data_IF_187559705269
#
_entry.id   IF_187559705269
#
_cell.length_a   1.000
_cell.length_b   1.000
_cell.length_c   1.000
_cell.angle_alpha   90.00
_cell.angle_beta   90.00
_cell.angle_gamma   90.00
#
_symmetry.space_group_name_H-M   'P 1'
#
loop_
_entity.id
_entity.type
_entity.pdbx_description
1 polymer ?
#
# COMPACT_ATOMS: atom_id res chain seq x y z
N UNK A 1 38.46 57.22 5.69
CA UNK A 1 38.68 56.31 4.36
C UNK A 1 37.93 55.42 4.72
N UNK A 2 37.91 54.42 6.06
CA UNK A 2 37.53 52.87 5.72
C UNK A 2 35.71 53.62 5.73
N UNK A 3 35.19 54.20 6.59
CA UNK A 3 33.69 54.58 6.31
C UNK A 3 33.35 54.82 4.69
N UNK A 4 34.19 56.01 4.02
CA UNK A 4 33.85 55.98 2.70
C UNK A 4 33.82 54.86 1.78
N UNK A 5 34.94 54.13 2.13
CA UNK A 5 34.90 52.85 1.20
C UNK A 5 33.79 51.75 1.65
N UNK A 6 33.24 51.53 2.91
CA UNK A 6 32.32 51.04 3.25
C UNK A 6 31.00 51.64 2.41
N UNK A 7 30.70 52.99 2.29
CA UNK A 7 29.73 54.05 1.59
C UNK A 7 29.76 53.76 -0.17
N UNK A 8 30.77 53.96 -0.63
CA UNK A 8 30.93 52.97 -1.86
C UNK A 8 30.16 51.57 -1.83
N UNK A 9 30.74 50.67 -0.67
CA UNK A 9 30.20 49.03 -1.10
C UNK A 9 28.13 49.22 -1.40
N UNK A 10 28.18 50.12 -0.19
CA UNK A 10 26.41 50.97 0.36
C UNK A 10 25.89 51.22 -0.95
N UNK A 11 26.41 52.01 -1.90
CA UNK A 11 25.77 52.77 -3.09
C UNK A 11 26.17 51.95 -4.02
N UNK A 12 26.69 50.32 -4.55
CA UNK A 12 27.01 49.63 -5.36
C UNK A 12 25.27 48.94 -5.33
N UNK A 13 24.98 48.53 -3.97
CA UNK A 13 24.20 48.12 -3.66
C UNK A 13 22.44 48.50 -3.38
N UNK A 14 22.82 49.91 -2.87
CA UNK A 14 21.54 50.79 -2.99
C UNK A 14 21.09 51.44 -3.86
N UNK A 15 20.54 51.39 -5.13
CA UNK A 15 20.61 51.97 -6.50
C UNK A 15 20.02 53.07 -6.17
N UNK A 16 19.10 53.29 -5.28
CA UNK A 16 18.29 54.59 -4.58
C UNK A 16 19.33 56.09 -4.85
N UNK A 17 20.80 55.93 -4.60
CA UNK A 17 21.36 57.16 -4.16
C UNK A 17 22.11 57.13 -5.47
N UNK A 18 22.43 58.51 -5.75
CA UNK A 18 22.91 58.54 -7.29
C UNK A 18 24.63 58.70 -7.32
N UNK A 19 25.06 58.71 -7.88
CA UNK A 19 26.81 57.90 -7.90
C UNK A 19 27.58 59.20 -7.64
N UNK A 20 26.73 60.59 -8.15
CA UNK A 20 27.53 61.64 -8.39
C UNK A 20 27.94 62.26 -6.50
N UNK A 21 27.56 61.47 -5.35
CA UNK A 21 27.25 61.55 -3.99
C UNK A 21 28.70 61.15 -3.61
N UNK A 22 28.76 60.18 -3.84
CA UNK A 22 30.40 59.50 -3.82
C UNK A 22 31.22 60.73 -3.94
N UNK A 23 31.32 61.15 -5.12
CA UNK A 23 32.34 61.95 -5.44
C UNK A 23 32.53 62.95 -4.58
N UNK A 24 31.14 64.07 -4.27
CA UNK A 24 30.87 64.55 -3.34
C UNK A 24 31.95 64.83 -2.44
N UNK A 25 31.14 63.59 -1.56
CA UNK A 25 32.24 63.10 -0.33
C UNK A 25 33.29 63.40 -0.28
N UNK A 26 34.05 62.23 -1.47
CA UNK A 26 35.59 62.28 -1.63
C UNK A 26 36.19 63.59 -1.65
N UNK A 27 35.92 64.53 -2.04
CA UNK A 27 36.33 65.86 -2.03
C UNK A 27 36.21 67.03 -1.05
N UNK A 28 35.46 66.01 0.34
CA UNK A 28 35.19 67.21 1.75
C UNK A 28 36.80 66.64 2.55
N UNK A 29 37.13 67.69 2.70
CA UNK A 29 38.66 67.66 4.14
C UNK A 29 38.37 67.11 4.96
N UNK A 30 36.99 68.23 5.78
CA UNK A 30 36.57 68.00 7.40
C UNK A 30 35.76 66.82 7.43
N UNK A 31 36.42 65.91 8.40
CA UNK A 31 35.87 64.92 8.98
C UNK A 31 34.62 64.67 9.56
N UNK A 32 34.11 65.87 10.07
CA UNK A 32 32.93 66.24 10.18
C UNK A 32 31.83 66.07 9.74
N UNK A 33 31.93 67.08 8.43
CA UNK A 33 31.19 67.33 7.45
C UNK A 33 31.26 65.98 6.32
N UNK A 34 31.99 64.99 6.62
CA UNK A 34 32.40 63.64 5.68
C UNK A 34 31.51 62.76 6.82
N UNK A 35 31.34 62.82 7.80
CA UNK A 35 30.03 62.31 8.89
C UNK A 35 28.83 62.67 8.63
N UNK A 36 28.41 63.46 8.05
CA UNK A 36 27.29 64.31 8.54
C UNK A 36 26.46 63.90 7.10
N UNK A 37 27.48 64.16 5.80
CA UNK A 37 27.12 64.06 4.60
C UNK A 37 26.87 62.21 4.49
N UNK A 38 27.43 61.21 5.27
CA UNK A 38 27.16 60.10 5.22
C UNK A 38 25.85 59.69 6.00
N UNK A 39 25.48 59.84 6.99
CA UNK A 39 24.76 59.95 7.08
C UNK A 39 23.64 60.28 7.55
N UNK A 40 23.29 61.40 6.42
CA UNK A 40 22.11 62.41 5.46
C UNK A 40 21.98 61.25 4.37
N UNK A 41 22.76 60.10 3.83
CA UNK A 41 22.26 59.72 2.66
C UNK A 41 21.62 57.87 3.47
N UNK A 42 22.15 57.86 4.71
CA UNK A 42 21.85 56.49 4.78
C UNK A 42 19.80 56.35 5.10
N UNK A 43 19.51 55.11 4.81
CA UNK A 43 18.05 55.00 4.60
C UNK A 43 17.66 54.51 5.64
N UNK A 44 18.35 54.92 7.23
CA UNK A 44 17.90 54.80 8.30
C UNK A 44 16.64 55.19 9.44
N UNK A 45 15.77 54.51 9.72
CA UNK A 45 14.89 55.75 10.99
C UNK A 45 15.32 56.54 11.66
N UNK A 46 14.43 57.14 11.64
CA UNK A 46 14.73 59.08 12.63
C UNK A 46 15.21 59.13 13.76
N UNK A 47 14.75 57.95 14.59
CA UNK A 47 15.38 57.73 15.65
C UNK A 47 17.25 57.59 15.45
N UNK A 48 17.25 56.95 15.11
CA UNK A 48 18.72 56.25 14.33
C UNK A 48 19.44 57.51 14.40
N UNK A 49 19.01 58.39 13.17
CA UNK A 49 19.42 59.86 12.57
C UNK A 49 19.80 60.96 13.54
N UNK A 50 18.49 61.18 14.83
CA UNK A 50 18.71 61.84 15.70
C UNK A 50 19.65 61.20 16.83
N UNK A 51 20.10 59.82 17.56
CA UNK A 51 21.18 59.40 18.08
C UNK A 51 22.34 59.94 17.27
N UNK A 52 22.86 60.18 15.84
CA UNK A 52 24.46 60.20 15.17
C UNK A 52 23.95 61.95 15.77
N UNK A 53 22.89 62.19 15.20
CA UNK A 53 23.36 64.18 15.64
C UNK A 53 23.92 64.60 16.97
N UNK A 54 23.09 63.41 18.03
CA UNK A 54 23.11 63.68 18.88
C UNK A 54 24.66 63.57 19.86
N UNK A 55 25.23 62.85 18.68
CA UNK A 55 26.75 62.13 19.07
C UNK A 55 27.70 63.41 18.77
N UNK A 56 28.09 64.39 19.65
CA UNK A 56 28.82 64.93 19.27
C UNK A 56 30.61 64.82 18.90
N UNK A 57 31.19 63.60 19.73
CA UNK A 57 32.79 63.18 19.01
C UNK A 57 32.31 62.37 17.74
N UNK A 58 32.70 62.94 17.03
CA UNK A 58 33.07 62.67 15.04
C UNK A 58 33.80 61.45 15.43
N UNK A 59 34.86 60.81 16.22
CA UNK A 59 34.85 59.07 16.10
C UNK A 59 34.08 58.90 16.32
N UNK A 60 32.99 58.68 17.14
CA UNK A 60 32.13 57.31 17.64
C UNK A 60 31.33 58.03 16.69
N UNK A 61 30.59 59.03 15.90
CA UNK A 61 29.93 59.15 15.02
C UNK A 61 30.18 58.32 14.13
N UNK A 62 31.40 58.22 13.80
CA UNK A 62 31.73 57.38 11.84
C UNK A 62 31.73 56.11 12.65
N UNK A 63 32.18 55.75 13.53
CA UNK A 63 31.71 54.43 14.30
C UNK A 63 30.39 53.35 14.30
N UNK A 64 29.53 54.90 14.67
CA UNK A 64 28.09 54.18 14.90
C UNK A 64 27.73 54.23 13.12
N UNK A 65 27.93 55.23 12.33
CA UNK A 65 27.79 55.51 11.14
C UNK A 65 28.37 53.75 10.19
N UNK A 66 29.44 53.45 10.35
CA UNK A 66 29.87 52.35 9.86
C UNK A 66 29.37 50.84 10.22
N UNK A 67 28.49 51.08 11.41
CA UNK A 67 28.05 49.80 12.37
C UNK A 67 26.99 49.53 11.01
N UNK A 68 26.01 50.78 11.16
CA UNK A 68 24.76 51.03 10.80
C UNK A 68 24.90 50.55 9.03
N UNK A 69 25.49 51.07 8.62
CA UNK A 69 26.28 50.42 7.17
C UNK A 69 26.67 49.29 6.98
N UNK A 70 27.50 48.64 7.59
CA UNK A 70 27.74 47.24 7.62
C UNK A 70 26.69 46.22 7.68
N UNK A 71 25.60 46.28 8.82
CA UNK A 71 24.29 46.14 8.65
C UNK A 71 23.10 45.90 7.46
N UNK A 72 23.00 47.30 7.21
CA UNK A 72 22.15 47.98 5.57
C UNK A 72 22.76 47.15 4.50
N UNK A 73 24.13 47.09 4.63
CA UNK A 73 24.85 46.64 3.47
C UNK A 73 24.15 44.93 3.61
N UNK A 74 24.43 44.25 4.90
CA UNK A 74 23.93 42.84 4.83
C UNK A 74 22.77 42.70 4.58
N UNK A 75 21.58 43.19 4.87
CA UNK A 75 20.38 43.05 4.75
C UNK A 75 20.08 43.55 3.09
N UNK A 76 21.06 44.34 2.51
CA UNK A 76 20.48 44.43 0.98
C UNK A 76 21.07 42.90 0.30
N UNK A 77 22.39 42.60 0.89
CA UNK A 77 22.65 41.15 0.05
C UNK A 77 21.62 39.72 0.48
N UNK A 78 21.17 40.33 1.50
CA UNK A 78 20.01 38.91 1.69
C UNK A 78 19.03 39.60 0.52
N UNK A 79 18.89 40.53 0.90
CA UNK A 79 17.39 40.70 -0.25
C UNK A 79 18.13 40.74 -1.43
N UNK A 80 18.88 40.83 -2.04
CA UNK A 80 19.15 40.69 -3.63
C UNK A 80 19.10 38.88 -3.73
N UNK A 81 20.22 38.22 -2.42
CA UNK A 81 20.20 36.81 -3.06
C UNK A 81 18.74 36.01 -3.03
N UNK A 82 17.93 36.78 -2.01
CA UNK A 82 16.12 35.99 -2.00
C UNK A 82 15.46 36.37 -3.20
N UNK A 83 15.80 37.34 -3.70
CA UNK A 83 14.84 38.24 -5.22
C UNK A 83 15.98 37.87 -6.35
N UNK A 84 16.77 37.37 -6.23
CA UNK A 84 17.39 35.72 -6.98
C UNK A 84 17.27 34.75 -7.37
N UNK A 85 16.93 33.73 -5.93
CA UNK A 85 16.57 32.95 -6.11
C UNK A 85 14.73 32.74 -6.16
N UNK A 86 14.29 33.48 -5.92
CA UNK A 86 12.71 33.51 -6.34
C UNK A 86 12.38 33.80 -7.71
N UNK A 87 13.53 34.78 -8.19
CA UNK A 87 13.26 34.44 -9.85
C UNK A 87 14.03 33.40 -10.63
N UNK A 88 14.75 32.89 -10.38
CA UNK A 88 15.19 31.18 -10.96
C UNK A 88 13.75 30.32 -10.58
N UNK A 89 13.14 30.90 -9.18
CA UNK A 89 12.63 29.50 -9.07
C UNK A 89 11.04 30.07 -9.97
N UNK A 90 10.78 31.30 -10.09
CA UNK A 90 9.66 31.21 -11.11
C UNK A 90 10.27 30.86 -12.87
N UNK A 91 11.17 31.47 -12.91
CA UNK A 91 11.84 31.02 -14.85
C UNK A 91 11.62 29.49 -14.51
N UNK A 92 12.17 28.70 -13.63
CA UNK A 92 12.09 27.08 -14.04
C UNK A 92 10.55 26.51 -13.67
N UNK A 93 9.65 27.08 -12.87
CA UNK A 93 7.81 26.97 -13.29
C UNK A 93 7.46 27.23 -13.96
N UNK A 94 7.61 28.62 -14.73
CA UNK A 94 7.19 28.60 -16.36
C UNK A 94 8.06 28.02 -17.18
N UNK A 95 9.18 27.50 -17.38
CA UNK A 95 9.89 26.75 -18.16
C UNK A 95 9.30 25.21 -18.36
N UNK A 96 8.54 25.01 -16.71
CA UNK A 96 8.18 23.45 -16.49
C UNK A 96 7.04 22.83 -17.19
N UNK A 97 6.11 24.63 -16.76
CA UNK A 97 4.73 24.38 -17.11
C UNK A 97 4.55 24.62 -18.82
N UNK A 98 5.60 25.64 -19.30
CA UNK A 98 5.49 25.46 -20.76
C UNK A 98 5.54 24.44 -21.41
N UNK A 99 6.72 23.27 -20.64
CA UNK A 99 7.30 21.84 -21.75
C UNK A 99 6.28 21.13 -21.32
N UNK A 100 5.15 21.14 -20.12
CA UNK A 100 4.01 20.36 -19.89
C UNK A 100 3.03 20.78 -21.01
N UNK A 101 2.81 22.03 -21.35
CA UNK A 101 1.79 22.60 -22.25
C UNK A 101 2.43 21.69 -23.82
N UNK A 102 3.73 22.35 -23.84
CA UNK A 102 3.92 21.21 -25.19
C UNK A 102 3.89 19.80 -25.55
N UNK A 103 4.41 19.06 -24.08
CA UNK A 103 3.93 17.65 -24.25
C UNK A 103 2.64 17.44 -24.28
N UNK A 104 1.60 18.09 -23.70
CA UNK A 104 -0.05 17.97 -24.08
C UNK A 104 -0.33 18.27 -25.27
N UNK A 105 0.39 19.27 -26.09
CA UNK A 105 -0.22 19.98 -27.78
C UNK A 105 0.74 18.42 -28.54
N UNK A 106 2.09 17.79 -28.60
CA UNK A 106 2.11 16.48 -29.05
C UNK A 106 1.55 15.46 -29.13
N UNK A 107 1.10 15.33 -27.43
CA UNK A 107 0.41 13.89 -27.45
C UNK A 107 -0.85 13.98 -27.73
N UNK A 108 -1.44 15.65 -28.05
CA UNK A 108 -2.85 15.50 -28.89
C UNK A 108 -2.59 15.17 -30.40
N UNK A 109 -1.59 15.60 -30.84
CA UNK A 109 -1.22 15.75 -32.33
C UNK A 109 -1.08 14.28 -32.51
N UNK A 110 -0.21 13.71 -31.94
CA UNK A 110 0.54 11.96 -31.67
C UNK A 110 -0.89 11.16 -31.33
N UNK A 111 -1.77 11.84 -30.78
CA UNK A 111 -2.66 10.77 -30.34
C UNK A 111 -4.60 11.23 -31.45
N UNK A 112 -4.33 12.13 -32.01
CA UNK A 112 -4.90 11.84 -33.57
C UNK A 112 -4.43 11.19 -34.51
N UNK A 113 -3.81 10.42 -34.52
CA UNK A 113 -3.42 8.91 -35.16
C UNK A 113 -4.91 7.90 -35.01
N UNK A 114 -5.77 7.61 -36.24
CA UNK A 114 -6.77 7.08 -35.79
C UNK A 114 -6.97 5.58 -35.36
N UNK A 115 -6.29 5.62 -33.77
CA UNK A 115 -6.49 3.89 -33.41
C UNK A 115 -5.90 3.94 -31.80
N UNK A 116 -6.39 4.80 -31.21
CA UNK A 116 -5.83 5.08 -30.13
C UNK A 116 -6.92 5.50 -28.60
N UNK A 117 -8.21 5.02 -28.26
CA UNK A 117 -8.72 5.46 -27.08
C UNK A 117 -7.31 5.76 -26.29
N UNK A 118 -8.18 7.09 -25.71
CA UNK A 118 -6.92 7.71 -24.65
C UNK A 118 -6.59 6.92 -23.07
N UNK A 119 -5.49 6.24 -22.84
CA UNK A 119 -5.75 5.46 -21.64
C UNK A 119 -6.63 5.95 -20.51
N UNK A 120 -7.24 6.55 -20.45
CA UNK A 120 -8.38 7.57 -19.42
C UNK A 120 -10.13 6.51 -20.30
N UNK A 121 -10.09 6.79 -21.44
CA UNK A 121 -11.09 6.61 -21.98
C UNK A 121 -10.82 4.44 -21.68
N UNK A 122 -10.41 3.73 -21.95
CA UNK A 122 -9.98 2.42 -21.93
C UNK A 122 -10.44 2.43 -20.60
N UNK A 123 -10.37 3.05 -19.61
CA UNK A 123 -10.35 2.98 -18.42
C UNK A 123 -11.88 2.90 -17.95
N UNK A 124 -12.57 4.01 -18.62
CA UNK A 124 -13.89 4.35 -18.27
C UNK A 124 -14.77 3.18 -18.95
N UNK A 125 -14.37 2.72 -20.41
CA UNK A 125 -15.35 1.96 -20.80
C UNK A 125 -14.85 0.17 -20.55
N UNK A 126 -13.61 -0.09 -19.49
CA UNK A 126 -13.84 -1.17 -18.77
C UNK A 126 -14.50 -1.15 -17.48
N UNK A 127 -14.59 0.24 -16.72
CA UNK A 127 -15.43 0.54 -15.39
C UNK A 127 -16.71 0.14 -15.67
N UNK A 128 -17.40 0.52 -17.14
CA UNK A 128 -18.85 0.59 -17.63
C UNK A 128 -18.95 -1.17 -18.05
N UNK A 129 -18.01 -1.82 -18.57
CA UNK A 129 -18.15 -2.90 -19.21
C UNK A 129 -18.56 -3.96 -17.27
N UNK A 130 -18.08 -3.64 -16.13
CA UNK A 130 -17.71 -3.99 -15.28
C UNK A 130 -19.53 -4.02 -14.49
N UNK A 131 -20.20 -5.19 -14.62
CA UNK A 131 -21.17 -4.56 -13.44
C UNK A 131 -21.36 -4.62 -12.44
N UNK A 132 -20.51 -3.39 -11.71
CA UNK A 132 -20.10 -2.49 -10.47
C UNK A 132 -21.61 -2.37 -9.76
N UNK A 133 -21.95 -2.61 -9.00
CA UNK A 133 -22.50 -1.50 -7.63
C UNK A 133 -22.49 -0.85 -7.77
N UNK A 134 -23.65 0.06 -7.53
CA UNK A 134 -24.16 1.76 -7.65
C UNK A 134 -22.63 2.30 -7.08
N UNK A 135 -23.24 1.85 -5.87
CA UNK A 135 -21.73 3.23 -5.12
C UNK A 135 -20.39 2.47 -5.08
N UNK A 136 -19.85 2.00 -5.48
CA UNK A 136 -18.89 1.23 -6.17
C UNK A 136 -18.48 2.60 -7.86
N UNK A 137 -19.32 2.35 -8.54
CA UNK A 137 -19.80 2.92 -10.14
C UNK A 137 -19.32 4.53 -9.91
N UNK A 138 -20.51 4.93 -9.16
CA UNK A 138 -20.44 6.46 -8.92
C UNK A 138 -18.73 7.10 -7.95
N UNK A 139 -18.32 6.15 -7.33
CA UNK A 139 -16.82 6.74 -6.65
C UNK A 139 -16.12 6.63 -7.66
N UNK A 140 -15.88 5.33 -8.24
CA UNK A 140 -14.83 4.97 -9.23
C UNK A 140 -15.30 6.24 -10.61
N UNK A 141 -16.25 6.82 -10.72
CA UNK A 141 -16.47 8.01 -11.71
C UNK A 141 -15.73 8.75 -11.41
N UNK A 142 -16.14 9.32 -9.94
CA UNK A 142 -15.77 10.76 -9.20
C UNK A 142 -14.40 10.82 -9.27
N UNK A 143 -13.92 9.79 -8.76
CA UNK A 143 -12.12 9.30 -9.21
C UNK A 143 -11.14 9.41 -10.45
N UNK A 144 -12.15 8.57 -11.75
CA UNK A 144 -11.51 9.05 -12.65
C UNK A 144 -12.07 10.38 -13.22
N UNK A 145 -13.06 11.12 -12.55
CA UNK A 145 -13.38 12.68 -12.99
C UNK A 145 -11.76 13.69 -12.45
N UNK A 146 -11.46 13.54 -11.05
CA UNK A 146 -10.09 13.83 -11.01
C UNK A 146 -9.13 13.55 -11.66
N UNK A 147 -8.61 12.29 -12.05
CA UNK A 147 -7.48 11.83 -12.58
C UNK A 147 -7.53 12.66 -13.98
N UNK A 148 -8.73 12.94 -14.75
CA UNK A 148 -8.99 13.42 -15.90
C UNK A 148 -7.92 15.20 -15.96
N UNK A 149 -8.41 15.80 -14.45
CA UNK A 149 -8.20 17.22 -14.37
C UNK A 149 -6.60 17.31 -13.72
N UNK A 150 -6.35 16.38 -13.29
CA UNK A 150 -4.85 16.07 -12.66
C UNK A 150 -3.78 15.35 -13.93
N UNK A 151 -2.21 16.86 -13.79
CA UNK A 151 -1.53 16.15 -14.61
C UNK A 151 -0.68 14.93 -14.42
N UNK A 152 -0.48 14.56 -15.80
CA UNK A 152 -0.19 12.70 -15.83
C UNK A 152 0.98 12.50 -14.79
N UNK A 153 1.92 13.63 -14.32
CA UNK A 153 3.40 13.29 -13.58
C UNK A 153 3.14 13.03 -12.62
N UNK A 154 1.61 13.59 -12.26
CA UNK A 154 1.81 13.77 -10.46
C UNK A 154 1.49 12.63 -9.59
N UNK A 155 1.89 12.83 -8.17
CA UNK A 155 2.28 11.68 -7.45
C UNK A 155 0.65 11.67 -7.53
N UNK A 156 -0.31 12.58 -6.84
CA UNK A 156 -1.52 11.73 -6.82
C UNK A 156 -2.29 11.08 -7.92
N UNK A 157 -2.05 11.12 -9.42
CA UNK A 157 -2.51 11.02 -10.01
C UNK A 157 -2.17 9.47 -10.77
N UNK A 158 -1.01 9.04 -9.78
CA UNK A 158 -0.35 7.69 -9.91
C UNK A 158 -1.40 6.66 -8.59
N UNK A 159 -1.61 7.44 -7.72
CA UNK A 159 -2.33 6.80 -6.35
C UNK A 159 -3.75 6.74 -7.16
N UNK A 160 -4.79 7.79 -7.73
CA UNK A 160 -5.95 7.48 -8.40
C UNK A 160 -5.94 6.33 -9.88
N UNK A 161 -5.04 6.26 -10.44
CA UNK A 161 -4.38 5.27 -11.38
C UNK A 161 -4.95 3.90 -10.44
N UNK A 162 -3.93 3.54 -9.45
CA UNK A 162 -3.54 2.54 -8.87
C UNK A 162 -4.57 2.04 -8.00
N UNK A 163 -5.70 2.75 -7.46
CA UNK A 163 -6.97 2.51 -7.04
C UNK A 163 -8.33 2.34 -8.13
N UNK A 164 -7.86 2.61 -9.45
CA UNK A 164 -8.94 2.53 -10.48
C UNK A 164 -8.80 1.24 -10.92
N UNK A 165 -7.56 1.06 -10.87
CA UNK A 165 -7.01 -0.59 -11.47
C UNK A 165 -6.85 -1.21 -10.35
N UNK A 166 -7.34 -0.97 -8.90
CA UNK A 166 -7.87 -2.49 -8.24
C UNK A 166 -9.31 -2.44 -8.37
N UNK A 167 -10.06 -1.60 -8.42
CA UNK A 167 -11.84 -1.63 -8.76
C UNK A 167 -11.89 -2.56 -9.62
N UNK A 168 -11.04 -1.95 -10.97
CA UNK A 168 -11.15 -3.05 -12.06
C UNK A 168 -10.84 -4.16 -12.24
N UNK A 169 -9.78 -4.40 -11.37
CA UNK A 169 -8.88 -5.84 -11.26
C UNK A 169 -10.09 -6.71 -10.33
N UNK A 170 -10.72 -6.31 -9.25
CA UNK A 170 -11.33 -6.96 -8.06
C UNK A 170 -13.04 -7.95 -8.96
N UNK A 171 -12.88 -8.99 -8.54
CA UNK A 171 -14.13 -10.35 -9.40
C UNK A 171 -15.39 -9.45 -8.71
N UNK A 172 -15.78 -8.61 -8.82
CA UNK A 172 -17.15 -8.07 -8.56
C UNK A 172 -18.40 -8.96 -8.78
N UNK A 173 -18.62 -9.55 -9.41
CA UNK A 173 -19.52 -10.68 -10.08
C UNK A 173 -19.11 -11.82 -10.58
N UNK A 174 -17.98 -11.99 -10.83
CA UNK A 174 -17.28 -12.95 -11.56
C UNK A 174 -17.18 -14.03 -10.82
N UNK A 175 -17.98 -15.24 -10.48
CA UNK A 175 -18.19 -16.52 -10.08
C UNK A 175 -17.44 -18.29 -10.81
N UNK A 176 -17.13 -18.78 -10.50
CA UNK A 176 -16.60 -20.01 -10.70
C UNK A 176 -17.65 -21.37 -10.54
N UNK A 177 -18.06 -22.05 -11.72
CA UNK A 177 -19.05 -23.14 -11.48
C UNK A 177 -18.76 -23.88 -10.66
N UNK A 178 -19.91 -24.06 -9.49
CA UNK A 178 -19.74 -24.75 -8.36
C UNK A 178 -20.11 -26.44 -8.97
N UNK A 179 -19.50 -27.32 -8.61
CA UNK A 179 -19.57 -28.72 -9.04
C UNK A 179 -20.94 -28.94 -6.85
N UNK A 180 -21.84 -29.77 -7.25
CA UNK A 180 -22.95 -29.76 -6.18
C UNK A 180 -22.74 -31.53 -5.60
N UNK A 181 -22.45 -32.38 -6.43
CA UNK A 181 -22.34 -33.68 -6.09
C UNK A 181 -21.33 -34.05 -5.42
N UNK A 182 -22.15 -35.12 -3.80
CA UNK A 182 -21.26 -34.86 -3.11
C UNK A 182 -20.85 -36.44 -3.24
N UNK A 183 -21.33 -37.25 -3.77
CA UNK A 183 -20.43 -38.47 -3.44
C UNK A 183 -19.00 -38.43 -4.33
N UNK A 184 -19.13 -37.14 -5.84
CA UNK A 184 -18.06 -37.03 -6.39
C UNK A 184 -16.80 -36.02 -5.40
N UNK A 185 -17.63 -35.27 -4.64
CA UNK A 185 -17.02 -34.22 -3.56
C UNK A 185 -15.85 -35.72 -2.50
N UNK A 186 -16.86 -36.63 -2.28
CA UNK A 186 -15.96 -38.05 -1.25
C UNK A 186 -15.08 -38.82 -2.22
N UNK A 187 -15.31 -38.94 -3.32
CA UNK A 187 -14.14 -39.51 -4.04
C UNK A 187 -13.17 -38.64 -4.48
N UNK A 188 -13.61 -37.67 -4.60
CA UNK A 188 -12.03 -36.64 -4.50
C UNK A 188 -11.21 -36.82 -2.90
N UNK A 189 -11.62 -36.32 -2.02
CA UNK A 189 -11.58 -36.66 -0.69
C UNK A 189 -10.38 -37.89 -0.14
N UNK A 190 -11.18 -39.25 -1.08
CA UNK A 190 -10.86 -40.51 -0.73
C UNK A 190 -9.39 -40.61 -2.12
N UNK A 191 -9.82 -40.07 -3.55
CA UNK A 191 -7.90 -40.38 -3.63
C UNK A 191 -6.66 -39.21 -3.32
N UNK A 192 -7.28 -38.28 -2.69
CA UNK A 192 -6.25 -37.27 -2.38
C UNK A 192 -5.92 -37.84 -1.17
N UNK A 193 -6.60 -38.58 -0.27
CA UNK A 193 -5.74 -38.53 1.33
C UNK A 193 -6.28 -39.98 1.91
N UNK A 194 -5.63 -40.26 2.05
CA UNK A 194 -5.53 -42.08 2.92
C UNK A 194 -6.44 -41.63 4.45
N UNK A 195 -6.83 -42.30 4.72
CA UNK A 195 -7.40 -42.53 6.40
C UNK A 195 -8.36 -41.50 6.21
N UNK A 196 -8.11 -40.63 7.39
CA UNK A 196 -9.27 -39.74 8.16
C UNK A 196 -10.53 -39.71 7.77
N UNK A 197 -11.22 -41.03 7.92
CA UNK A 197 -12.39 -41.28 7.20
C UNK A 197 -13.54 -40.25 8.15
N UNK A 198 -13.53 -40.39 9.38
CA UNK A 198 -14.45 -39.33 10.68
C UNK A 198 -13.95 -38.00 10.23
N UNK A 199 -12.98 -37.58 9.29
CA UNK A 199 -12.59 -36.17 9.40
C UNK A 199 -13.19 -36.01 7.82
N UNK A 200 -13.03 -36.59 7.08
CA UNK A 200 -13.85 -36.74 5.37
C UNK A 200 -15.09 -36.85 5.64
N UNK A 201 -15.99 -37.53 6.40
CA UNK A 201 -17.41 -37.73 7.23
C UNK A 201 -17.93 -36.50 7.49
N UNK A 202 -17.48 -35.86 7.87
CA UNK A 202 -17.53 -34.40 8.22
C UNK A 202 -17.70 -33.34 7.58
N UNK A 203 -16.51 -32.97 6.63
CA UNK A 203 -16.52 -32.38 5.74
C UNK A 203 -17.90 -32.58 4.25
N UNK A 204 -17.94 -33.80 4.22
CA UNK A 204 -18.78 -33.76 3.59
C UNK A 204 -20.35 -33.73 3.67
N UNK A 205 -20.30 -34.22 5.05
CA UNK A 205 -21.79 -33.51 5.78
C UNK A 205 -21.85 -32.05 5.83
N UNK A 206 -20.92 -31.35 6.22
CA UNK A 206 -20.76 -29.85 6.38
C UNK A 206 -21.18 -29.12 4.39
N UNK A 207 -20.62 -29.94 3.65
CA UNK A 207 -20.94 -29.33 2.08
C UNK A 207 -22.07 -29.82 1.74
N UNK A 208 -22.78 -30.43 2.28
CA UNK A 208 -24.18 -31.85 1.61
C UNK A 208 -25.30 -30.44 2.61
N UNK A 209 -24.97 -29.87 3.81
CA UNK A 209 -25.25 -28.82 4.55
C UNK A 209 -25.56 -27.44 3.82
N UNK A 210 -24.38 -26.94 3.53
CA UNK A 210 -24.50 -25.89 2.63
C UNK A 210 -25.35 -25.62 1.38
N UNK A 211 -25.42 -27.28 0.46
CA UNK A 211 -26.20 -27.20 -0.69
C UNK A 211 -27.17 -26.91 -0.60
N UNK A 212 -27.80 -27.83 0.67
CA UNK A 212 -29.46 -28.07 1.13
C UNK A 212 -29.54 -26.32 1.43
N UNK A 213 -28.69 -25.23 2.10
CA UNK A 213 -29.62 -24.13 2.53
C UNK A 213 -29.24 -22.86 1.45
N UNK A 214 -28.43 -23.44 0.21
CA UNK A 214 -27.64 -22.40 -0.57
C UNK A 214 -27.19 -21.19 0.07
N UNK A 215 -26.74 -20.99 1.32
CA UNK A 215 -26.40 -20.10 1.88
C UNK A 215 -24.77 -20.36 2.90
N UNK A 216 -24.00 -19.54 2.09
CA UNK A 216 -22.82 -20.12 3.17
C UNK A 216 -22.64 -19.39 4.55
N UNK A 217 -23.65 -18.70 5.64
CA UNK A 217 -24.39 -18.43 6.41
C UNK A 217 -23.97 -19.61 7.75
N UNK A 218 -23.49 -21.20 7.65
CA UNK A 218 -23.24 -22.10 8.56
C UNK A 218 -21.56 -21.23 9.46
N UNK A 219 -21.53 -22.56 10.11
CA UNK A 219 -20.15 -22.55 10.94
C UNK A 219 -18.90 -22.25 9.63
N UNK A 220 -17.78 -21.59 10.41
CA UNK A 220 -16.72 -21.88 9.35
C UNK A 220 -15.82 -23.53 9.79
N UNK A 221 -15.52 -24.18 8.78
CA UNK A 221 -14.73 -25.44 8.77
C UNK A 221 -13.27 -24.89 9.56
N UNK A 222 -13.06 -25.62 10.66
CA UNK A 222 -11.75 -24.94 10.78
C UNK A 222 -10.98 -26.44 11.32
N UNK A 223 -9.72 -26.86 10.73
CA UNK A 223 -8.99 -28.27 10.78
C UNK A 223 -7.89 -28.02 11.64
N UNK A 224 -8.08 -28.62 12.95
CA UNK A 224 -7.38 -28.05 13.95
C UNK A 224 -6.31 -29.61 14.13
N UNK A 225 -4.94 -29.92 14.29
CA UNK A 225 -4.28 -30.66 14.49
C UNK A 225 -2.59 -30.37 14.35
N UNK A 226 -2.25 -31.51 14.84
CA UNK A 226 -0.46 -31.20 14.54
C UNK A 226 0.24 -30.85 13.12
N UNK A 227 1.33 -30.01 13.19
CA UNK A 227 1.87 -29.85 11.67
C UNK A 227 2.50 -31.02 11.24
N UNK A 228 1.85 -31.05 9.42
CA UNK A 228 2.75 -32.32 8.99
C UNK A 228 1.33 -33.23 8.61
N UNK A 229 0.25 -33.53 9.18
CA UNK A 229 -1.17 -34.14 9.36
C UNK A 229 -1.77 -33.75 7.78
N UNK A 230 -1.61 -32.60 6.59
CA UNK A 230 -2.43 -32.44 5.65
C UNK A 230 -3.37 -31.56 5.53
N UNK A 231 -3.81 -30.63 6.82
CA UNK A 231 -4.88 -29.61 6.99
C UNK A 231 -4.75 -28.84 5.17
N UNK A 232 -3.59 -28.34 5.32
CA UNK A 232 -3.59 -27.18 3.86
C UNK A 232 -3.85 -28.17 2.74
N UNK A 233 -3.25 -29.62 2.54
CA UNK A 233 -4.16 -29.94 1.23
C UNK A 233 -5.46 -30.59 1.28
N UNK A 234 -5.69 -30.85 2.57
CA UNK A 234 -7.86 -31.05 2.96
C UNK A 234 -8.44 -29.90 1.96
N UNK A 235 -8.00 -28.42 2.80
CA UNK A 235 -8.10 -27.08 2.24
C UNK A 235 -8.16 -26.99 0.69
N UNK A 236 -7.11 -27.54 -0.34
CA UNK A 236 -7.20 -27.74 -1.38
C UNK A 236 -8.10 -28.86 -2.25
N UNK A 237 -8.18 -29.81 -1.26
CA UNK A 237 -9.14 -31.05 -1.97
C UNK A 237 -10.54 -30.36 -1.93
N UNK A 238 -11.12 -29.69 -0.72
CA UNK A 238 -12.43 -29.23 -0.61
C UNK A 238 -12.31 -28.30 -2.02
N UNK A 239 -12.02 -27.50 -1.98
CA UNK A 239 -11.79 -26.50 -3.26
C UNK A 239 -12.06 -27.22 -4.30
N UNK A 240 -11.11 -28.23 -4.98
CA UNK A 240 -11.45 -29.61 -6.00
C UNK A 240 -12.83 -29.93 -6.13
N UNK A 241 -12.99 -30.14 -5.21
CA UNK A 241 -14.31 -31.35 -4.80
C UNK A 241 -15.65 -30.05 -5.12
N UNK A 242 -15.69 -28.89 -4.81
CA UNK A 242 -16.81 -28.11 -5.06
C UNK A 242 -16.48 -27.11 -6.34
N UNK A 243 -15.36 -27.02 -6.95
CA UNK A 243 -15.10 -26.42 -8.09
C UNK A 243 -14.35 -25.08 -7.89
N UNK A 244 -14.20 -24.76 -6.94
CA UNK A 244 -13.85 -23.11 -5.98
C UNK A 244 -12.85 -23.40 -6.78
N UNK A 245 -12.45 -21.99 -6.89
CA UNK A 245 -10.67 -21.48 -6.82
C UNK A 245 -10.18 -21.70 -5.98
N UNK A 246 -9.08 -21.59 -5.36
CA UNK A 246 -8.19 -21.80 -4.21
C UNK A 246 -6.92 -20.80 -3.94
N UNK A 247 -7.49 -19.66 -2.69
CA UNK A 247 -6.74 -19.04 -2.30
C UNK A 247 -6.24 -19.11 -0.58
N UNK A 248 -4.49 -19.51 -0.68
CA UNK A 248 -4.10 -19.68 0.85
C UNK A 248 -3.69 -18.12 1.16
N UNK A 249 -4.19 -17.83 2.28
CA UNK A 249 -3.68 -16.73 3.30
C UNK A 249 -2.97 -17.50 4.80
N UNK A 250 -1.50 -17.30 4.81
CA UNK A 250 -0.88 -17.58 6.33
C UNK A 250 -1.31 -16.18 6.88
N UNK A 251 -1.87 -16.70 8.79
CA UNK A 251 -1.73 -15.72 9.26
C UNK A 251 -1.28 -15.69 10.22
N UNK A 252 0.15 -16.84 10.47
CA UNK A 252 0.92 -16.83 11.11
C UNK A 252 1.98 -15.33 11.32
N UNK A 253 2.00 -14.99 12.42
CA UNK A 253 2.97 -13.63 12.32
C UNK A 253 2.30 -12.43 11.98
N UNK A 254 0.60 -12.25 11.65
CA UNK A 254 0.03 -11.15 11.40
C UNK A 254 -0.30 -10.48 12.67
N UNK A 255 0.13 -8.98 12.84
CA UNK A 255 0.04 -8.11 13.85
C UNK A 255 -0.79 -7.20 13.77
N UNK A 256 -1.14 -6.47 12.90
CA UNK A 256 -1.18 -5.61 12.21
C UNK A 256 -2.67 -5.57 11.57
N UNK A 257 -3.80 -5.26 12.06
CA UNK A 257 -4.90 -4.80 11.24
C UNK A 257 -4.87 -4.61 9.73
N UNK A 258 -4.39 -3.60 9.41
CA UNK A 258 -4.07 -3.33 8.07
C UNK A 258 -3.56 -3.84 7.16
N UNK A 259 -2.89 -5.84 7.73
CA UNK A 259 -2.43 -6.39 6.75
C UNK A 259 -3.83 -7.20 6.11
N UNK A 260 -4.82 -7.08 6.59
CA UNK A 260 -6.31 -7.87 6.52
C UNK A 260 -7.13 -6.70 5.74
N UNK A 261 -6.89 -5.36 6.28
CA UNK A 261 -8.17 -4.53 6.02
C UNK A 261 -7.09 -3.38 4.88
N UNK A 262 -6.58 -3.53 4.89
CA UNK A 262 -5.38 -2.35 3.94
C UNK A 262 -4.81 -1.40 4.55
N UNK A 263 -4.17 -0.39 4.32
CA UNK A 263 -3.93 0.88 4.68
C UNK A 263 -4.69 2.32 3.91
N UNK A 264 -4.88 3.11 4.43
CA UNK A 264 -5.46 3.94 4.13
C UNK A 264 -5.00 4.90 2.63
N UNK A 265 -5.62 5.18 1.87
CA UNK A 265 -4.43 5.78 -0.07
C UNK A 265 -4.14 7.17 0.59
N UNK A 266 -3.61 7.47 1.54
CA UNK A 266 -3.48 8.85 2.05
C UNK A 266 -1.53 8.42 1.99
N UNK A 267 -1.04 7.50 2.07
CA UNK A 267 0.16 7.17 2.14
C UNK A 267 0.74 6.45 0.58
N UNK A 268 1.65 7.06 0.02
CA UNK A 268 2.49 6.39 -1.57
C UNK A 268 2.95 5.25 -0.58
N UNK A 269 2.86 4.04 -1.86
CA UNK A 269 2.68 2.27 -2.05
C UNK A 269 1.44 2.02 -0.78
N UNK A 270 0.49 2.93 -0.69
CA UNK A 270 -0.84 2.10 0.24
C UNK A 270 -1.30 1.06 -0.66
N UNK A 271 -1.62 -0.02 -0.05
CA UNK A 271 -2.42 -1.44 -1.24
C UNK A 271 -3.20 -1.75 -0.29
N UNK A 272 -4.35 -2.42 -0.73
CA UNK A 272 -5.45 -3.21 -0.26
C UNK A 272 -5.10 -4.30 0.56
N UNK A 273 -5.96 -4.95 1.96
CA UNK A 273 -5.75 -5.59 2.76
C UNK A 273 -5.46 -7.04 2.01
N UNK A 274 -4.75 -7.93 2.56
CA UNK A 274 -4.21 -9.65 2.46
C UNK A 274 -6.19 -10.22 1.68
N UNK A 275 -6.99 -9.90 1.80
CA UNK A 275 -8.10 -10.46 1.88
C UNK A 275 -8.43 -9.81 0.24
N UNK A 276 -8.49 -9.06 -0.12
CA UNK A 276 -8.82 -8.19 -1.29
C UNK A 276 -7.67 -8.40 -2.45
N UNK A 277 -6.37 -8.35 -1.93
CA UNK A 277 -5.11 -8.95 -2.96
C UNK A 277 -5.58 -10.57 -3.02
N UNK A 278 -5.95 -11.41 -2.70
CA UNK A 278 -6.33 -12.77 -3.02
C UNK A 278 -7.73 -12.73 -3.58
N UNK A 279 -8.50 -12.00 -3.20
CA UNK A 279 -9.77 -12.11 -4.34
C UNK A 279 -9.03 -11.58 -5.45
N UNK A 280 -7.93 -10.87 -5.93
CA UNK A 280 -7.42 -10.25 -7.20
C UNK A 280 -6.97 -11.17 -8.00
N UNK A 281 -6.03 -11.88 -6.85
CA UNK A 281 -5.43 -13.13 -7.34
C UNK A 281 -6.21 -14.28 -8.16
N UNK A 282 -7.30 -14.86 -8.09
CA UNK A 282 -8.18 -15.18 -8.13
C UNK A 282 -9.14 -15.20 -9.16
N UNK A 283 -9.53 -14.01 -9.40
CA UNK A 283 -10.25 -13.52 -10.21
C UNK A 283 -11.72 -14.25 -10.10
N UNK A 284 -11.92 -14.50 -9.07
CA UNK A 284 -13.70 -15.00 -8.41
C UNK A 284 -13.95 -14.22 -7.06
N UNK A 285 -15.30 -14.44 -7.49
CA UNK A 285 -16.07 -13.90 -6.13
C UNK A 285 -16.17 -14.75 -5.60
N UNK A 286 -16.26 -16.29 -5.64
CA UNK A 286 -16.81 -17.68 -4.76
C UNK A 286 -15.24 -18.68 -4.43
N UNK A 287 -14.14 -18.32 -4.49
CA UNK A 287 -13.02 -18.88 -3.54
C UNK A 287 -13.48 -19.75 -2.47
N UNK A 288 -12.51 -20.64 -2.85
CA UNK A 288 -12.47 -21.45 -1.36
C UNK A 288 -10.91 -20.42 -0.35
N UNK A 289 -11.18 -19.81 0.18
CA UNK A 289 -9.89 -19.15 1.03
C UNK A 289 -9.66 -19.78 2.45
N UNK A 290 -8.53 -20.26 2.47
CA UNK A 290 -7.65 -21.29 3.59
C UNK A 290 -7.23 -20.04 4.20
N UNK A 291 -7.71 -19.38 5.65
CA UNK A 291 -6.75 -18.87 6.33
C UNK A 291 -6.16 -19.56 7.19
N UNK A 292 -4.49 -19.45 7.10
CA UNK A 292 -3.32 -20.87 7.78
C UNK A 292 -3.09 -20.29 8.89
N UNK A 293 -2.77 -21.18 9.98
CA UNK A 293 -2.16 -20.65 11.25
C UNK A 293 -2.92 -19.62 12.15
N UNK A 294 -4.49 -20.07 11.85
CA UNK A 294 -5.45 -18.82 12.70
C UNK A 294 -4.79 -18.71 14.59
N UNK A 295 -4.30 -19.55 15.23
CA UNK A 295 -4.06 -19.69 16.17
C UNK A 295 -2.79 -19.19 16.75
N UNK A 296 -2.00 -18.73 15.52
CA UNK A 296 -0.78 -17.73 15.64
C UNK A 296 -1.03 -16.11 15.30
N UNK A 297 -2.26 -15.96 15.42
CA UNK A 297 -2.55 -14.39 15.09
C UNK A 297 -2.28 -13.84 16.46
N UNK A 298 -1.36 -12.96 16.31
CA UNK A 298 -0.85 -11.98 17.74
C UNK A 298 -1.52 -10.75 17.58
N UNK A 299 -2.27 -10.22 18.89
CA UNK A 299 -2.75 -8.47 19.25
C UNK A 299 -1.28 -8.02 20.00
N UNK A 300 -1.10 -7.03 18.87
CA UNK A 300 0.07 -6.19 18.85
C UNK A 300 -0.96 -4.50 19.31
N UNK A 301 0.07 -3.21 19.70
CA UNK A 301 -0.55 -1.81 20.30
C UNK A 301 -0.83 -1.44 19.02
N UNK A 302 -0.77 -1.92 17.66
CA UNK A 302 -1.20 -1.29 16.57
C UNK A 302 -2.43 -2.10 15.78
N UNK A 303 -3.11 -2.87 16.28
CA UNK A 303 -4.93 -2.84 16.39
C UNK A 303 -5.14 -4.38 16.71
N UNK A 304 -6.14 -4.86 16.53
CA UNK A 304 -6.46 -5.95 16.33
C UNK A 304 -6.80 -6.95 15.58
N UNK A 305 -6.10 -7.97 14.96
CA UNK A 305 -6.28 -8.15 13.46
C UNK A 305 -7.19 -9.33 13.66
N UNK A 306 -7.79 -9.97 15.12
CA UNK A 306 -8.88 -10.50 15.24
C UNK A 306 -10.04 -9.90 15.03
N UNK A 307 -10.46 -8.18 15.30
CA UNK A 307 -11.46 -8.39 15.38
C UNK A 307 -11.78 -8.17 13.59
N UNK A 308 -10.64 -7.67 13.16
CA UNK A 308 -10.64 -7.39 11.46
C UNK A 308 -11.26 -8.97 10.92
N UNK A 309 -10.61 -10.03 11.31
CA UNK A 309 -11.22 -11.16 11.16
C UNK A 309 -12.13 -11.55 11.72
N UNK A 310 -12.96 -10.91 12.15
CA UNK A 310 -14.43 -11.79 12.61
C UNK A 310 -14.95 -11.17 11.96
N UNK A 311 -15.22 -9.94 11.34
CA UNK A 311 -15.58 -8.53 9.99
C UNK A 311 -16.23 -10.09 8.89
N UNK A 312 -14.94 -10.21 8.79
CA UNK A 312 -14.58 -11.25 7.12
C UNK A 312 -15.23 -12.72 7.50
N UNK A 313 -15.03 -12.99 8.64
CA UNK A 313 -15.82 -14.22 9.02
C UNK A 313 -17.30 -14.17 9.43
N UNK A 314 -17.98 -13.28 9.52
CA UNK A 314 -19.42 -13.31 10.20
C UNK A 314 -20.31 -13.25 8.81
N UNK A 315 -20.82 -14.21 8.89
CA UNK A 315 -21.95 -13.94 7.53
C UNK A 315 -22.88 -12.93 7.69
N UNK A 316 -23.00 -12.45 8.94
CA UNK A 316 -24.01 -10.92 8.93
C UNK A 316 -23.31 -9.81 8.62
N UNK A 317 -21.84 -9.69 8.35
CA UNK A 317 -21.36 -8.58 8.16
C UNK A 317 -20.37 -8.70 7.02
N UNK A 318 -19.95 -9.75 6.73
CA UNK A 318 -18.96 -10.01 5.27
C UNK A 318 -19.45 -9.90 3.93
N UNK A 319 -20.89 -9.37 3.69
CA UNK A 319 -21.71 -8.72 2.66
C UNK A 319 -21.39 -7.31 2.39
N UNK A 320 -20.74 -6.72 3.39
CA UNK A 320 -20.14 -5.05 3.24
C UNK A 320 -18.78 -5.12 3.68
N UNK A 321 -17.95 -6.17 3.22
CA UNK A 321 -16.59 -5.98 4.14
C UNK A 321 -15.99 -4.34 3.93
N UNK A 322 -15.14 -3.59 4.64
CA UNK A 322 -14.70 -2.47 4.49
C UNK A 322 -13.21 -2.73 4.50
N UNK A 323 -12.39 -2.25 3.17
CA UNK A 323 -10.97 -2.31 3.24
C UNK A 323 -11.10 -0.94 3.18
N UNK A 324 -9.75 -0.80 4.14
CA UNK A 324 -9.55 1.06 4.24
C UNK A 324 -8.88 1.56 3.13
N UNK A 325 -7.66 0.72 2.02
CA UNK A 325 -7.61 1.13 0.53
C UNK A 325 -8.87 1.26 0.19
N UNK A 326 -9.92 0.50 -0.17
CA UNK A 326 -10.79 0.70 -1.08
C UNK A 326 -12.26 1.54 -0.94
N UNK A 327 -12.39 1.73 0.41
CA UNK A 327 -13.35 2.27 0.93
C UNK A 327 -14.83 2.14 0.37
N UNK A 328 -14.60 0.70 -0.09
CA UNK A 328 -15.92 0.66 -0.50
C UNK A 328 -16.36 -0.26 -0.25
N UNK A 329 -17.74 -1.00 -0.28
CA UNK A 329 -18.34 -2.41 0.56
C UNK A 329 -17.61 -3.18 -0.71
N UNK A 330 -17.36 -4.44 0.03
CA UNK A 330 -16.72 -5.27 -1.04
C UNK A 330 -17.91 -6.78 -0.63
N UNK A 331 -18.51 -7.48 -1.28
CA UNK A 331 -19.26 -8.46 -1.15
C UNK A 331 -18.45 -10.13 -0.92
N UNK A 332 -18.22 -10.61 0.05
CA UNK A 332 -17.02 -11.83 0.55
C UNK A 332 -18.73 -13.08 1.01
N UNK A 333 -19.54 -12.92 1.26
CA UNK A 333 -20.63 -13.79 1.20
C UNK A 333 -20.51 -14.82 0.51
N UNK A 334 -20.58 -14.88 -0.87
CA UNK A 334 -19.99 -15.81 -1.67
C UNK A 334 -18.26 -16.81 -1.36
N UNK A 335 -17.89 -16.21 -0.63
CA UNK A 335 -16.61 -16.76 -0.18
C UNK A 335 -16.50 -18.36 0.58
N UNK A 336 -16.15 -19.27 0.57
CA UNK A 336 -15.82 -20.31 1.24
C UNK A 336 -14.64 -20.11 2.12
N UNK A 337 -14.92 -19.48 3.57
CA UNK A 337 -13.72 -19.64 4.51
C UNK A 337 -13.42 -21.31 5.45
N UNK A 338 -12.06 -21.49 5.24
CA UNK A 338 -11.68 -22.75 5.88
C UNK A 338 -10.57 -22.44 6.65
N UNK A 339 -10.63 -22.32 8.00
CA UNK A 339 -9.30 -22.14 8.73
C UNK A 339 -8.15 -23.52 9.32
N UNK A 340 -7.20 -23.25 9.40
CA UNK A 340 -6.32 -24.15 10.32
C UNK A 340 -5.21 -23.76 11.42
N UNK A 341 -5.18 -24.83 12.20
CA UNK A 341 -4.53 -24.31 13.68
C UNK A 341 -3.71 -25.55 13.95
N UNK A 342 -2.97 -25.33 14.00
CA UNK A 342 -2.28 -26.11 15.20
C UNK A 342 -2.53 -26.79 16.68
N UNK A 343 -3.22 -25.94 17.42
CA UNK A 343 -3.95 -25.62 18.68
C UNK A 343 -5.09 -24.98 18.98
N UNK A 344 -5.63 -25.30 20.13
CA UNK A 344 -7.13 -24.49 20.30
C UNK A 344 -7.12 -23.24 20.66
N UNK A 345 -5.48 -22.71 20.90
CA UNK A 345 -5.21 -21.45 21.35
C UNK A 345 -5.59 -19.95 20.50
N UNK A 346 -6.90 -19.76 20.20
CA UNK A 346 -7.63 -18.74 19.80
C UNK A 346 -8.34 -18.11 20.53
N UNK A 347 -8.80 -16.90 20.01
CA UNK A 347 -9.76 -15.95 21.04
C UNK A 347 -11.15 -16.58 21.12
N UNK A 348 -11.80 -16.61 21.77
CA UNK A 348 -13.60 -17.54 21.82
C UNK A 348 -14.37 -16.97 21.14
N UNK A 349 -14.29 -15.64 20.54
CA UNK A 349 -14.98 -14.80 19.45
C UNK A 349 -14.88 -15.73 18.26
N UNK A 350 -13.68 -16.28 18.23
CA UNK A 350 -13.73 -17.27 16.57
C UNK A 350 -13.66 -18.01 17.26
N UNK A 351 -13.62 -19.36 18.15
CA UNK A 351 -14.05 -20.35 18.05
C UNK A 351 -15.46 -20.52 17.96
N UNK A 352 -16.35 -20.03 18.71
CA UNK A 352 -18.08 -20.06 18.43
C UNK A 352 -18.48 -20.05 17.32
N UNK A 353 -17.68 -19.02 16.37
CA UNK A 353 -17.89 -19.09 14.77
C UNK A 353 -17.23 -20.45 14.49
N UNK A 354 -16.21 -21.14 14.66
CA UNK A 354 -16.05 -22.85 13.64
C UNK A 354 -16.48 -23.53 14.23
N UNK A 355 -16.54 -24.29 13.42
CA UNK A 355 -16.93 -26.02 13.16
C UNK A 355 -15.64 -26.71 13.06
N UNK A 356 -14.96 -27.11 14.51
CA UNK A 356 -13.93 -27.90 14.80
C UNK A 356 -13.71 -29.66 14.18
N UNK A 357 -13.11 -29.41 13.18
CA UNK A 357 -12.76 -30.66 13.28
C UNK A 357 -11.15 -31.52 13.28
N UNK A 358 -11.45 -31.90 14.41
CA UNK A 358 -9.76 -32.58 15.07
C UNK A 358 -8.99 -33.52 14.27
N UNK A 359 -7.96 -33.53 13.67
CA UNK A 359 -6.92 -34.36 12.92
C UNK A 359 -6.22 -35.06 14.10
N UNK A 360 -6.32 -35.96 14.19
CA UNK A 360 -5.28 -36.88 14.93
C UNK A 360 -4.10 -36.93 14.08
N UNK A 361 -2.46 -37.51 14.64
CA UNK A 361 -1.60 -37.78 13.96
C UNK A 361 -1.77 -39.73 13.39
N UNK A 362 -1.30 -39.93 12.10
CA UNK A 362 -1.38 -40.95 11.64
C UNK A 362 -0.22 -42.18 12.64
N UNK A 363 -1.06 -43.30 12.40
CA UNK A 363 -0.51 -44.44 12.91
C UNK A 363 0.41 -44.63 12.02
N UNK A 364 1.50 -46.02 12.23
CA UNK A 364 2.86 -46.69 11.53
C UNK A 364 2.35 -47.06 9.91
N UNK A 365 0.83 -47.86 10.19
CA UNK A 365 0.69 -48.20 8.55
C UNK A 365 -0.05 -47.06 7.60
N UNK A 366 -0.64 -46.02 7.98
CA UNK A 366 -1.11 -44.90 7.80
C UNK A 366 -0.18 -44.08 7.24
N UNK A 367 1.12 -43.54 8.10
CA UNK A 367 2.35 -43.84 6.91
C UNK A 367 2.97 -43.89 6.05
N UNK A 368 3.18 -45.37 6.30
CA UNK A 368 3.29 -46.16 5.20
C UNK A 368 2.51 -45.91 3.99
N UNK A 369 1.49 -46.19 3.98
CA UNK A 369 0.51 -45.72 3.11
C UNK A 369 0.75 -44.73 2.18
N UNK A 370 0.29 -43.78 3.17
CA UNK A 370 0.71 -42.36 2.55
C UNK A 370 1.97 -42.03 1.86
N UNK A 371 2.86 -43.03 2.34
CA UNK A 371 4.19 -42.65 1.92
C UNK A 371 4.34 -43.01 0.35
N UNK A 372 3.34 -44.09 0.12
CA UNK A 372 3.65 -45.12 -1.10
C UNK A 372 2.75 -44.62 -2.50
N UNK A 373 1.20 -44.34 -1.49
CA UNK A 373 0.65 -43.45 -2.47
C UNK A 373 0.53 -41.90 -2.86
N UNK A 374 1.43 -40.92 -1.78
CA UNK A 374 1.55 -39.64 -2.37
C UNK A 374 2.35 -39.24 -2.19
N UNK A 375 3.46 -39.49 -1.22
CA UNK A 375 4.64 -38.71 -0.80
C UNK A 375 5.83 -39.17 -2.01
N UNK A 376 6.39 -40.73 -2.14
CA UNK A 376 7.07 -40.88 -3.40
C UNK A 376 7.04 -40.58 -4.49
N UNK A 377 5.04 -40.57 -5.10
CA UNK A 377 5.22 -40.19 -6.11
C UNK A 377 4.82 -38.25 -6.28
N UNK A 378 5.19 -37.47 -5.77
CA UNK A 378 5.28 -36.40 -5.43
C UNK A 378 7.18 -36.48 -5.59
N UNK A 379 7.67 -36.55 -4.77
CA UNK A 379 9.20 -36.76 -4.23
C UNK A 379 9.71 -37.67 -5.65
N UNK A 380 9.34 -38.52 -7.10
CA UNK A 380 9.86 -38.58 -8.01
C UNK A 380 9.44 -37.41 -9.14
N UNK A 381 8.53 -36.86 -9.25
CA UNK A 381 7.67 -35.43 -9.73
C UNK A 381 9.12 -34.27 -9.46
N UNK A 382 9.03 -34.35 -8.10
CA UNK A 382 9.76 -32.92 -7.73
C UNK A 382 11.36 -33.05 -8.14
N UNK A 383 12.16 -34.52 -7.78
CA UNK A 383 13.43 -34.58 -8.25
C UNK A 383 13.55 -35.04 -9.91
N UNK A 384 12.55 -34.91 -10.47
CA UNK A 384 13.05 -35.31 -12.14
C UNK A 384 13.06 -36.58 -12.25
N UNK A 385 12.55 -37.90 -11.71
CA UNK A 385 13.10 -39.27 -11.05
C UNK A 385 12.18 -39.90 -12.21
N UNK A 386 12.54 -41.00 -13.09
CA UNK A 386 11.22 -41.70 -13.65
C UNK A 386 11.18 -42.72 -12.81
N UNK A 387 9.96 -43.82 -12.65
CA UNK A 387 9.70 -44.64 -11.83
C UNK A 387 10.73 -46.14 -11.90
N UNK A 388 11.07 -45.89 -12.71
CA UNK A 388 12.09 -47.21 -12.95
C UNK A 388 13.31 -47.09 -12.47
N UNK A 389 13.86 -45.91 -12.02
CA UNK A 389 14.85 -45.22 -11.84
C UNK A 389 15.55 -45.49 -10.07
N UNK A 390 14.26 -45.48 -9.51
CA UNK A 390 14.49 -46.02 -8.20
C UNK A 390 13.23 -46.65 -7.65
N UNK A 391 13.95 -47.64 -6.70
CA UNK A 391 12.54 -48.32 -6.14
C UNK A 391 12.62 -48.31 -4.64
N UNK A 392 11.93 -48.29 -3.79
CA UNK A 392 12.23 -48.31 -2.18
C UNK A 392 11.44 -49.47 -1.96
N UNK A 393 11.71 -50.28 -0.62
CA UNK A 393 10.79 -51.33 -0.40
C UNK A 393 10.25 -51.13 0.67
N UNK A 394 9.31 -51.92 0.84
CA UNK A 394 8.50 -51.47 1.94
C UNK A 394 9.14 -51.09 3.12
N UNK A 395 10.34 -52.10 3.47
CA UNK A 395 11.02 -52.36 4.80
C UNK A 395 11.78 -51.47 5.20
N UNK A 396 12.29 -50.69 3.99
CA UNK A 396 12.79 -49.59 3.69
C UNK A 396 12.18 -48.39 3.86
N UNK A 397 11.00 -47.71 3.69
CA UNK A 397 9.53 -47.21 3.84
C UNK A 397 9.55 -47.25 5.29
N UNK A 398 9.50 -48.73 5.87
CA UNK A 398 8.64 -49.09 7.65
C UNK A 398 9.99 -48.47 8.23
N UNK A 399 11.56 -48.85 8.06
CA UNK A 399 12.48 -48.04 8.74
C UNK A 399 12.43 -46.52 8.80
N UNK A 400 12.45 -45.82 7.94
CA UNK A 400 12.09 -44.66 7.63
C UNK A 400 10.60 -43.86 8.29
N UNK A 401 9.78 -44.73 8.24
CA UNK A 401 9.04 -44.12 9.70
C UNK A 401 9.18 -44.29 10.73
N UNK A 402 9.93 -45.58 11.30
CA UNK A 402 9.61 -45.78 12.41
C UNK A 402 10.94 -45.01 13.41
N UNK A 403 12.20 -45.18 12.44
CA UNK A 403 13.66 -44.16 12.57
C UNK A 403 13.25 -42.78 12.95
N UNK A 404 12.74 -42.03 11.42
CA UNK A 404 12.84 -40.84 11.43
C UNK A 404 11.28 -40.10 11.56
N UNK A 405 10.34 -40.26 11.83
CA UNK A 405 9.18 -39.44 11.75
C UNK A 405 8.61 -39.93 13.35
N UNK A 406 7.79 -38.85 13.93
CA UNK A 406 7.87 -38.62 15.14
C UNK A 406 6.02 -38.86 15.51
#
# INVERSE_FOLDING_TARGET
RAAVNQFEQYTKLNKKIAPEVLSAIEQVEEVDKIADMLASHLAIKIAEKQDLLETLNVHDRLEKIYGVMEGEIGALQVEKRVRNRVKRQMEKTQREYYLNEQMKAIQKELGDSEDGMSELDEIEAQLQALKLPKPVLEKAAAELKKLRNMGPMSAEATVVRNYLDWIIALPWKKASRLKKDIVAARAVLDADHYGLEKVKDRIVEFLAVQQRTKSMRGPILCLVGPPGVGKTSLGKSIARATGRQYVRMALGGVRDEAEIRGHRRTYIGSMPGKVLQGMKKVGMNNPLFLLDEVDKLGADWRGDPTSALLEVLDPAQNNAFQDHYMEVDFDLSNVMFVTTANTLNMPQPLMDRMEIIRLSGYTEDEKLEIAKRHLMKKQFEDHGLKRDELTISDDALRAIVQLYTR
#
